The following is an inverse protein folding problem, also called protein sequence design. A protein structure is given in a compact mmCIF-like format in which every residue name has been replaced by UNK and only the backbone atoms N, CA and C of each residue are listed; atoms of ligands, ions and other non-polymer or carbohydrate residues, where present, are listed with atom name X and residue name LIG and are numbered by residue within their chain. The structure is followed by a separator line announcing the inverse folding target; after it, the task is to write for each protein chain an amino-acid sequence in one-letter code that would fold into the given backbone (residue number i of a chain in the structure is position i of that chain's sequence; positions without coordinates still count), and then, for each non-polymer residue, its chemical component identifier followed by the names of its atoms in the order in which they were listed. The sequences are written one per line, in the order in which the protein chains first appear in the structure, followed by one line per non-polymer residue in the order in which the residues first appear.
data_IF_479439229379
#
_entry.id   IF_479439229379
#
_cell.length_a   1.000
_cell.length_b   1.000
_cell.length_c   1.000
_cell.angle_alpha   90.00
_cell.angle_beta   90.00
_cell.angle_gamma   90.00
#
_symmetry.space_group_name_H-M   'P 1'
#
loop_
_entity.id
_entity.type
_entity.pdbx_description
1 polymer ?
#
# COMPACT_ATOMS: atom_id res chain seq x y z
N UNK A 1 -2.83 9.02 20.58
CA UNK A 1 -1.86 8.80 18.98
C UNK A 1 -0.51 9.54 18.63
N UNK A 2 0.16 8.55 18.32
CA UNK A 2 1.87 9.22 17.90
C UNK A 2 1.83 10.35 16.82
N UNK A 3 2.61 10.86 17.79
CA UNK A 3 2.72 12.12 16.73
C UNK A 3 3.50 12.19 15.38
N UNK A 4 3.86 12.97 14.33
CA UNK A 4 4.77 12.43 13.40
C UNK A 4 5.89 12.88 13.78
N UNK A 5 7.43 11.67 13.78
CA UNK A 5 8.55 12.31 14.09
C UNK A 5 9.68 11.96 13.49
N UNK A 6 10.67 12.35 13.33
CA UNK A 6 12.29 12.45 12.89
C UNK A 6 12.29 10.56 12.60
N UNK A 7 11.99 10.28 14.19
CA UNK A 7 12.41 8.66 14.69
C UNK A 7 11.43 7.43 13.97
N UNK A 8 10.09 8.39 13.69
CA UNK A 8 8.84 7.52 12.66
C UNK A 8 9.28 7.16 11.56
N UNK A 9 9.86 8.46 10.74
CA UNK A 9 10.18 8.66 9.71
C UNK A 9 11.25 7.85 9.06
N UNK A 10 12.50 8.26 10.37
CA UNK A 10 13.76 7.00 9.95
C UNK A 10 13.46 5.42 10.03
N UNK A 11 12.54 4.76 10.85
CA UNK A 11 12.07 3.82 11.36
C UNK A 11 11.46 3.22 10.34
N UNK A 12 10.21 3.82 9.84
CA UNK A 12 9.53 3.50 8.14
C UNK A 12 10.43 3.17 6.92
N UNK A 13 11.24 4.45 7.21
CA UNK A 13 12.25 4.35 5.70
C UNK A 13 12.94 3.17 5.98
N UNK A 14 14.19 2.72 7.55
CA UNK A 14 14.67 1.27 7.64
C UNK A 14 13.76 0.21 7.07
N UNK A 15 12.50 0.62 7.09
CA UNK A 15 11.13 -0.70 7.11
C UNK A 15 11.34 -1.03 5.43
N UNK A 16 11.10 0.51 4.70
CA UNK A 16 11.36 0.17 3.64
C UNK A 16 12.34 -0.15 2.27
N UNK A 17 13.47 0.35 3.35
CA UNK A 17 14.51 -0.20 2.84
C UNK A 17 14.99 -2.08 2.80
N UNK A 18 14.48 -2.65 4.22
CA UNK A 18 14.27 -3.96 4.37
C UNK A 18 13.21 -4.55 3.28
N UNK A 19 12.23 -4.12 3.20
CA UNK A 19 11.17 -4.22 2.22
C UNK A 19 11.92 -4.89 0.72
N UNK A 20 12.40 -3.78 0.47
CA UNK A 20 13.08 -3.68 -1.04
C UNK A 20 14.42 -4.62 -1.04
N UNK A 21 15.30 -4.62 -0.19
CA UNK A 21 16.65 -5.88 0.02
C UNK A 21 16.46 -7.46 0.01
N UNK A 22 15.04 -7.22 1.42
CA UNK A 22 14.78 -8.91 1.26
C UNK A 22 13.60 -9.39 0.65
N UNK A 23 13.60 -8.66 -0.57
CA UNK A 23 12.99 -9.57 -1.40
C UNK A 23 11.15 -9.76 -1.69
N UNK A 24 10.52 -8.39 -0.71
CA UNK A 24 9.03 -8.54 -0.18
C UNK A 24 8.27 -7.88 -1.67
N UNK A 25 9.42 -6.84 -2.37
CA UNK A 25 8.49 -6.18 -3.66
C UNK A 25 8.48 -6.86 -4.35
N UNK A 26 9.74 -8.19 -5.38
CA UNK A 26 9.99 -9.15 -6.10
C UNK A 26 8.41 -10.34 -6.12
N UNK A 27 8.20 -10.43 -4.80
CA UNK A 27 7.04 -11.22 -4.46
C UNK A 27 6.37 -10.98 -4.88
N UNK A 28 5.36 -9.77 -4.76
CA UNK A 28 4.43 -9.05 -4.74
C UNK A 28 4.49 -8.75 -6.33
N UNK A 29 5.23 -8.35 -6.86
CA UNK A 29 5.35 -7.64 -8.31
C UNK A 29 5.03 -8.97 -8.62
N UNK A 30 5.78 -10.43 -8.53
CA UNK A 30 5.45 -11.44 -9.63
C UNK A 30 3.90 -12.03 -9.18
N UNK A 31 3.18 -11.68 -8.22
CA UNK A 31 1.88 -12.24 -7.98
C UNK A 31 0.74 -10.70 -8.89
N UNK A 32 1.11 -9.45 -8.91
CA UNK A 32 0.13 -9.01 -9.39
C UNK A 32 0.15 -8.89 -10.76
N UNK A 33 1.82 -9.25 -11.65
CA UNK A 33 1.34 -9.41 -12.49
C UNK A 33 0.67 -10.99 -13.25
N UNK A 34 0.94 -11.49 -12.55
CA UNK A 34 -0.32 -12.80 -13.00
C UNK A 34 -1.94 -12.50 -13.18
N UNK A 35 -2.23 -11.10 -12.00
CA UNK A 35 -3.63 -11.04 -11.90
C UNK A 35 -3.90 -9.76 -12.28
N UNK A 36 -3.02 -8.92 -12.69
CA UNK A 36 -3.64 -7.47 -13.03
C UNK A 36 -3.35 -7.78 -14.32
N UNK A 37 -4.11 -7.71 -15.88
CA UNK A 37 -3.96 -7.74 -16.84
C UNK A 37 -4.23 -6.15 -17.82
N UNK A 38 -3.43 -5.79 -18.72
CA UNK A 38 -3.72 -4.66 -19.68
C UNK A 38 -4.99 -4.60 -19.86
N UNK A 39 -5.54 -3.03 -19.64
CA UNK A 39 -6.83 -2.97 -19.83
C UNK A 39 -7.84 -3.27 -18.74
N UNK A 40 -7.06 -4.09 -17.27
CA UNK A 40 -7.72 -3.91 -16.38
C UNK A 40 -8.27 -3.19 -15.60
N UNK A 41 -9.46 -2.94 -15.11
CA UNK A 41 -9.88 -2.01 -14.11
C UNK A 41 -10.32 -2.80 -12.64
N UNK A 42 -9.66 -2.84 -11.77
CA UNK A 42 -8.77 -3.61 -10.14
C UNK A 42 -8.76 -2.82 -8.93
N UNK A 43 -9.61 -2.87 -8.16
CA UNK A 43 -10.22 -2.63 -6.83
C UNK A 43 -8.89 -3.45 -5.89
N UNK A 44 -8.31 -2.43 -5.32
CA UNK A 44 -7.12 -2.69 -4.58
C UNK A 44 -7.75 -2.46 -2.49
N UNK A 45 -7.66 -3.70 -1.97
CA UNK A 45 -7.14 -2.90 -0.24
C UNK A 45 -5.61 -3.73 0.16
N UNK A 46 -4.96 -2.73 1.01
CA UNK A 46 -3.69 -3.08 1.59
C UNK A 46 -3.58 -2.75 3.05
N UNK A 47 -3.77 -3.46 3.42
CA UNK A 47 -4.15 -3.79 5.09
C UNK A 47 -2.99 -3.77 5.76
N UNK A 48 -2.39 -2.84 6.85
CA UNK A 48 -1.41 -2.48 7.27
C UNK A 48 -1.06 -2.25 6.20
N UNK A 49 -0.91 -0.88 5.53
CA UNK A 49 -0.06 -0.48 4.87
C UNK A 49 1.21 0.30 4.82
N UNK A 50 1.43 0.23 6.22
CA UNK A 50 2.37 1.19 6.78
C UNK A 50 3.18 2.41 6.02
N UNK A 51 4.07 2.84 5.22
CA UNK A 51 4.65 3.93 4.51
C UNK A 51 4.30 3.98 3.13
N UNK A 52 3.31 2.70 2.61
CA UNK A 52 2.53 2.64 1.56
C UNK A 52 3.52 2.56 0.25
N UNK A 53 4.78 1.71 0.64
CA UNK A 53 5.79 1.49 -0.31
C UNK A 53 5.13 0.49 -1.58
N UNK A 54 3.96 -0.21 -0.59
CA UNK A 54 4.05 -1.88 -1.77
C UNK A 54 2.76 -1.14 -2.48
N UNK A 55 1.75 -0.42 -2.15
CA UNK A 55 0.52 0.11 -3.32
C UNK A 55 1.36 1.16 -4.07
N UNK A 56 2.49 1.72 -4.55
CA UNK A 56 3.23 2.64 -5.10
C UNK A 56 3.47 1.44 -6.08
N UNK A 57 3.75 0.44 -5.58
CA UNK A 57 5.07 -0.26 -6.83
C UNK A 57 3.69 -0.98 -7.32
N UNK A 58 2.78 -1.36 -7.02
CA UNK A 58 1.37 -1.91 -7.96
C UNK A 58 1.15 -0.95 -8.91
N UNK A 59 1.02 0.35 -8.22
CA UNK A 59 0.81 1.53 -8.98
C UNK A 59 1.57 1.84 -10.00
N UNK A 60 2.49 1.73 -10.00
CA UNK A 60 3.42 1.60 -11.19
C UNK A 60 4.03 0.95 -11.88
N UNK A 61 3.50 -0.71 -11.57
CA UNK A 61 3.15 -1.68 -12.19
C UNK A 61 1.83 -1.46 -13.33
N UNK A 62 0.59 -1.04 -12.59
CA UNK A 62 -0.37 -1.17 -14.02
C UNK A 62 -0.15 0.23 -15.00
N UNK A 63 0.20 1.26 -14.42
CA UNK A 63 0.27 2.21 -15.42
C UNK A 63 0.85 1.79 -16.17
N UNK A 64 2.04 1.00 -16.24
CA UNK A 64 2.84 0.06 -17.40
C UNK A 64 2.38 -0.58 -18.72
N UNK A 65 1.24 -1.38 -17.59
CA UNK A 65 0.53 -1.77 -18.91
C UNK A 65 -0.29 -1.66 -19.22
N UNK A 66 -1.01 -0.49 -18.41
CA UNK A 66 -2.13 0.58 -18.93
C UNK A 66 -3.81 0.15 -18.55
N UNK A 67 -3.28 -0.62 -16.79
CA UNK A 67 -4.18 -1.24 -15.87
C UNK A 67 -4.52 0.60 -15.26
N UNK A 68 -6.36 0.45 -14.87
CA UNK A 68 -6.40 1.40 -14.10
C UNK A 68 -6.59 0.74 -12.38
N UNK A 69 -6.19 1.53 -11.35
CA UNK A 69 -6.54 1.36 -10.56
C UNK A 69 -7.06 1.42 -9.35
N UNK A 70 -7.83 1.34 -8.58
CA UNK A 70 -7.72 2.32 -7.11
C UNK A 70 -7.41 1.21 -5.73
N UNK A 71 -6.92 2.11 -5.19
CA UNK A 71 -6.33 1.01 -3.82
C UNK A 71 -6.80 2.00 -2.48
N UNK A 72 -7.40 0.88 -1.60
CA UNK A 72 -7.50 1.82 -0.26
C UNK A 72 -6.59 1.54 0.41
N UNK A 73 -5.47 1.86 1.00
CA UNK A 73 -4.54 1.86 1.65
C UNK A 73 -4.74 1.98 2.96
N UNK A 74 -4.86 0.72 4.25
CA UNK A 74 -5.08 1.12 5.24
C UNK A 74 -4.38 1.28 6.79
N UNK A 75 -4.22 1.81 7.67
CA UNK A 75 -3.42 1.58 8.56
C UNK A 75 -4.43 2.08 9.74
N UNK A 76 -3.94 1.37 11.28
CA UNK A 76 -4.31 2.15 12.46
C UNK A 76 -3.75 3.65 12.36
N UNK A 77 -2.77 3.71 12.79
CA UNK A 77 -2.08 4.81 12.75
C UNK A 77 -1.72 6.16 11.97
N UNK A 78 -3.03 7.30 12.53
CA UNK A 78 -2.71 8.27 11.57
C UNK A 78 -1.34 9.04 11.19
N UNK A 79 -0.19 9.14 12.20
CA UNK A 79 1.25 9.63 11.88
C UNK A 79 1.57 9.04 10.97
N UNK A 80 1.85 7.34 10.46
CA UNK A 80 2.45 7.40 9.56
C UNK A 80 1.68 6.68 8.13
N UNK A 81 0.04 6.99 8.16
CA UNK A 81 -0.78 7.27 6.79
C UNK A 81 -0.20 9.13 6.44
N UNK A 82 0.23 9.80 7.66
CA UNK A 82 0.24 11.24 7.27
C UNK A 82 1.82 11.20 5.84
N UNK A 83 2.76 10.00 6.80
CA UNK A 83 3.97 9.97 6.28
C UNK A 83 3.66 9.64 4.83
N UNK A 84 2.79 8.36 5.00
CA UNK A 84 2.87 7.50 3.24
C UNK A 84 2.45 8.54 2.22
N UNK A 85 1.06 9.40 2.74
CA UNK A 85 0.23 10.33 2.02
C UNK A 85 1.18 11.13 0.85
N UNK A 86 2.23 11.91 1.99
CA UNK A 86 3.59 12.66 1.57
C UNK A 86 4.37 11.83 0.65
N UNK A 87 4.62 10.63 1.02
CA UNK A 87 5.60 10.09 -0.07
C UNK A 87 4.96 9.44 -1.21
N UNK A 88 3.83 9.32 -1.48
CA UNK A 88 2.58 9.20 -2.40
C UNK A 88 1.38 10.16 -2.70
N UNK A 89 2.42 11.32 -3.06
CA UNK A 89 1.63 12.78 -3.62
C UNK A 89 1.88 12.48 -5.03
N UNK A 90 2.52 11.86 -5.61
CA UNK A 90 2.59 11.50 -7.21
C UNK A 90 1.67 9.93 -8.11
N UNK A 91 0.54 9.69 -6.88
CA UNK A 91 -0.49 8.39 -6.59
C UNK A 91 -1.62 8.72 -6.41
N UNK A 92 -2.36 9.22 -6.97
CA UNK A 92 -3.90 9.73 -6.93
C UNK A 92 -4.65 8.54 -6.95
N UNK A 93 -4.26 7.27 -7.17
CA UNK A 93 -4.93 5.82 -7.37
C UNK A 93 -5.35 5.49 -6.05
N UNK A 94 -4.01 6.23 -5.21
CA UNK A 94 -4.17 5.67 -3.50
C UNK A 94 -4.74 6.15 -2.61
N UNK A 95 -5.79 5.78 -1.96
CA UNK A 95 -6.62 6.55 -0.83
C UNK A 95 -5.82 5.84 0.21
N UNK A 96 -5.66 7.09 1.15
CA UNK A 96 -4.73 6.28 2.76
C UNK A 96 -6.13 6.70 3.85
N UNK A 97 -6.70 5.70 4.64
CA UNK A 97 -7.78 5.53 5.47
C UNK A 97 -7.29 4.61 7.18
N UNK A 98 -7.38 5.67 7.54
CA UNK A 98 -7.19 5.42 9.02
C UNK A 98 -8.52 4.69 9.68
N UNK A 99 -8.09 3.08 9.63
CA UNK A 99 -9.17 2.18 10.06
C UNK A 99 -8.39 1.15 10.84
N UNK A 100 -9.29 0.71 11.91
CA UNK A 100 -8.91 -0.63 12.67
C UNK A 100 -9.68 -1.83 11.33
N UNK A 101 -8.26 -2.88 10.90
CA UNK A 101 -8.40 -3.77 9.78
C UNK A 101 -9.70 -5.06 10.33
N UNK A 102 -9.20 -5.05 11.79
CA UNK A 102 -10.54 -6.13 12.50
C UNK A 102 -12.08 -5.58 12.44
N UNK A 103 -12.11 -4.49 12.51
CA UNK A 103 -13.80 -4.09 12.12
C UNK A 103 -14.34 -3.18 11.05
N UNK A 104 -13.11 -3.19 9.88
CA UNK A 104 -13.20 -2.73 8.73
C UNK A 104 -14.20 -3.37 7.83
N UNK A 105 -15.61 -3.08 7.66
CA UNK A 105 -16.73 -3.27 6.39
C UNK A 105 -16.57 -2.45 5.31
N UNK A 106 -15.90 -2.72 3.89
CA UNK A 106 -16.23 -2.05 2.85
C UNK A 106 -17.51 -2.57 2.66
N UNK A 107 -18.05 -0.86 2.20
CA UNK A 107 -19.36 -1.15 1.31
C UNK A 107 -19.41 -1.63 0.02
N UNK A 108 -18.36 -2.08 -0.92
CA UNK A 108 -18.16 -2.61 -2.24
C UNK A 108 -16.91 -3.16 -1.79
N UNK A 109 -17.28 -4.81 -2.75
CA UNK A 109 -15.83 -5.53 -2.46
C UNK A 109 -14.65 -5.12 -3.20
N UNK A 110 -13.46 -6.04 -2.77
CA UNK A 110 -12.70 -5.72 -3.50
C UNK A 110 -12.08 -6.72 -4.34
N UNK A 111 -11.21 -6.46 -5.76
CA UNK A 111 -10.80 -7.82 -6.79
C UNK A 111 -9.78 -8.30 -5.75
N UNK A 112 -8.94 -7.16 -4.97
CA UNK A 112 -7.64 -8.08 -4.60
C UNK A 112 -7.20 -7.24 -2.65
N UNK A 113 -7.22 -8.24 -1.79
CA UNK A 113 -7.09 -8.19 -0.93
C UNK A 113 -5.49 -8.29 -0.38
N UNK A 114 -4.65 -7.31 -0.34
CA UNK A 114 -3.28 -7.39 0.38
C UNK A 114 -3.13 -7.18 2.15
N UNK A 115 -2.30 -8.06 2.46
CA UNK A 115 -1.74 -8.19 4.08
C UNK A 115 -0.15 -8.68 3.84
N UNK A 116 0.65 -7.70 3.64
CA UNK A 116 1.96 -8.07 3.35
C UNK A 116 2.71 -7.98 4.13
N UNK A 117 2.62 -7.07 5.18
CA UNK A 117 3.96 -7.06 6.64
C UNK A 117 3.01 -6.73 8.20
N UNK A 118 1.75 -7.00 8.15
CA UNK A 118 1.03 -6.67 9.15
C UNK A 118 1.73 -7.21 10.41
N UNK A 119 2.99 -8.03 10.60
CA UNK A 119 3.64 -8.97 11.81
C UNK A 119 5.03 -8.58 11.69
N UNK A 120 5.54 -7.14 11.66
CA UNK A 120 6.60 -7.20 12.43
C UNK A 120 6.68 -6.93 13.78
#
# INVERSE_FOLDING_TARGET
PQPVSAELERDLRNLRQLNRYFGSYGVVLRFMRRWIKPGDRVRIVDLATGSGDIPRLIVDLARKIGAKLQIDALDQQAATLEIAGKLSAAYPEISYVEANILEWQPAEPYDIVLCSLALH
#
